data_IF_663839345518
#
_entry.id   IF_663839345518
#
_cell.length_a   1.000
_cell.length_b   1.000
_cell.length_c   1.000
_cell.angle_alpha   90.00
_cell.angle_beta   90.00
_cell.angle_gamma   90.00
#
_symmetry.space_group_name_H-M   'P 1'
#
loop_
_entity.id
_entity.type
_entity.pdbx_description
1 polymer ?
#
# COMPACT_ATOMS: atom_id res chain seq x y z
N UNK A 1 54.99 31.34 57.65
CA UNK A 1 53.92 30.34 57.71
C UNK A 1 52.64 30.14 58.40
N UNK A 2 51.77 30.95 58.11
CA UNK A 2 50.17 31.34 58.58
C UNK A 2 49.20 30.10 58.45
N UNK A 3 48.72 29.49 59.40
CA UNK A 3 48.08 28.01 58.67
C UNK A 3 46.26 29.25 59.59
N UNK A 4 45.47 28.72 58.03
CA UNK A 4 44.45 28.77 57.60
C UNK A 4 43.36 27.67 58.71
N UNK A 5 43.21 28.42 59.90
CA UNK A 5 42.05 27.32 60.06
C UNK A 5 40.29 27.26 59.62
N UNK A 6 40.41 26.48 58.13
CA UNK A 6 39.17 26.42 57.98
C UNK A 6 37.97 25.52 58.91
N UNK A 7 37.17 26.66 59.22
CA UNK A 7 36.24 25.80 60.26
C UNK A 7 34.98 24.97 59.69
N UNK A 8 34.94 24.07 59.67
CA UNK A 8 33.95 23.21 59.03
C UNK A 8 32.47 23.80 60.15
N UNK A 9 31.70 24.56 59.57
CA UNK A 9 30.58 25.07 60.52
C UNK A 9 29.39 24.07 60.52
N UNK A 10 29.21 23.51 59.21
CA UNK A 10 28.19 22.33 58.92
C UNK A 10 28.17 21.38 58.31
N UNK A 11 29.07 19.97 59.33
CA UNK A 11 28.64 18.69 58.61
C UNK A 11 27.77 17.90 59.37
N UNK A 12 26.76 17.40 58.18
CA UNK A 12 25.34 16.46 58.69
C UNK A 12 26.62 14.89 58.91
N UNK A 13 26.11 14.55 60.32
CA UNK A 13 27.13 13.73 60.99
C UNK A 13 26.28 11.88 60.09
N UNK A 14 26.52 10.67 59.11
CA UNK A 14 26.53 10.05 58.91
C UNK A 14 25.92 9.47 60.34
N UNK A 15 25.72 8.94 61.44
CA UNK A 15 25.08 8.88 62.52
C UNK A 15 24.02 9.59 63.34
N UNK A 16 23.90 11.22 62.57
CA UNK A 16 22.88 11.90 62.93
C UNK A 16 21.50 11.77 62.50
N UNK A 17 20.58 11.66 63.37
CA UNK A 17 19.56 11.56 62.82
C UNK A 17 18.54 12.58 61.57
N UNK A 18 19.41 13.38 61.55
CA UNK A 18 18.97 13.98 60.17
C UNK A 18 19.16 13.43 58.84
N UNK A 19 20.36 12.68 59.23
CA UNK A 19 21.20 11.82 57.86
C UNK A 19 20.28 10.82 58.00
N UNK A 20 19.99 10.27 59.05
CA UNK A 20 19.29 8.68 59.35
C UNK A 20 17.85 8.82 58.61
N UNK A 21 17.24 9.72 58.86
CA UNK A 21 15.77 10.13 58.17
C UNK A 21 15.57 10.61 57.09
N UNK A 22 16.72 11.23 56.46
CA UNK A 22 16.86 11.88 54.98
C UNK A 22 17.04 10.89 54.46
N UNK A 23 17.97 9.24 54.81
CA UNK A 23 18.87 8.50 54.02
C UNK A 23 18.48 7.81 52.92
N UNK A 24 16.95 7.30 53.30
CA UNK A 24 16.49 6.85 51.61
C UNK A 24 15.70 7.92 50.85
N UNK A 25 15.94 8.57 50.92
CA UNK A 25 15.90 9.94 50.14
C UNK A 25 16.69 10.15 49.12
N UNK A 26 18.01 10.70 49.91
CA UNK A 26 19.47 10.32 49.31
C UNK A 26 19.73 9.03 48.89
N UNK A 27 19.40 8.12 48.97
CA UNK A 27 19.69 6.87 48.28
C UNK A 27 19.11 6.31 46.78
N UNK A 28 17.84 7.38 46.91
CA UNK A 28 16.70 7.61 45.80
C UNK A 28 17.43 7.87 45.00
N UNK A 29 17.72 9.70 45.35
CA UNK A 29 18.28 10.63 44.45
C UNK A 29 19.69 10.10 43.74
N UNK A 30 21.04 9.23 44.72
CA UNK A 30 21.93 8.94 43.99
C UNK A 30 21.51 8.12 43.21
N UNK A 31 20.66 7.11 43.52
CA UNK A 31 20.39 5.81 42.09
C UNK A 31 19.94 6.64 41.39
N UNK A 32 18.30 7.44 41.22
CA UNK A 32 18.10 8.06 40.11
C UNK A 32 19.61 8.84 39.19
N UNK A 33 20.10 9.85 40.10
CA UNK A 33 21.21 10.25 39.15
C UNK A 33 22.20 9.43 38.45
N UNK A 34 22.55 8.28 38.86
CA UNK A 34 23.39 7.32 38.25
C UNK A 34 22.82 6.31 36.89
N UNK A 35 21.33 6.13 37.32
CA UNK A 35 20.25 6.49 36.17
C UNK A 35 19.62 7.61 34.71
N UNK A 36 20.21 8.70 35.35
CA UNK A 36 19.92 9.68 34.81
C UNK A 36 20.13 10.48 33.36
N UNK A 37 21.12 10.02 32.62
CA UNK A 37 22.39 10.99 31.66
C UNK A 37 23.24 9.82 30.41
N UNK A 38 24.05 8.99 30.98
CA UNK A 38 24.92 7.89 30.28
C UNK A 38 24.37 6.70 29.79
N UNK A 39 24.30 5.93 31.39
CA UNK A 39 24.16 4.76 31.37
C UNK A 39 22.93 3.97 31.21
N UNK A 40 21.49 4.86 31.67
CA UNK A 40 20.32 4.62 30.92
C UNK A 40 20.27 4.59 29.74
N UNK A 41 21.21 5.68 28.78
CA UNK A 41 20.85 5.37 27.11
C UNK A 41 21.94 4.65 26.77
N UNK A 42 22.86 4.32 27.73
CA UNK A 42 24.17 3.11 27.02
C UNK A 42 22.76 1.51 27.01
N UNK A 43 22.29 1.59 28.53
CA UNK A 43 21.95 0.88 28.46
C UNK A 43 20.43 -0.05 27.53
N UNK A 44 20.00 1.82 27.33
CA UNK A 44 18.33 1.16 26.36
C UNK A 44 19.09 0.92 25.16
N UNK A 45 20.17 1.64 24.67
CA UNK A 45 20.49 1.21 23.17
C UNK A 45 21.89 0.11 23.06
N UNK A 46 21.61 -0.69 24.40
CA UNK A 46 22.43 -1.99 24.22
C UNK A 46 21.22 -2.94 23.73
N UNK A 47 20.41 -2.82 24.86
CA UNK A 47 19.08 -3.40 25.11
C UNK A 47 18.19 -3.15 23.84
N UNK A 48 18.37 -1.81 23.04
CA UNK A 48 17.73 -2.10 21.61
C UNK A 48 18.57 -2.69 20.68
N UNK A 49 19.65 -2.62 20.45
CA UNK A 49 20.83 -3.39 19.99
C UNK A 49 20.76 -4.77 20.09
N UNK A 50 20.21 -5.57 21.18
CA UNK A 50 20.31 -7.06 21.53
C UNK A 50 18.84 -7.29 20.81
N UNK A 51 17.74 -5.56 21.07
CA UNK A 51 16.45 -6.54 20.99
C UNK A 51 16.28 -6.29 18.89
N UNK A 52 15.27 -7.71 19.10
CA UNK A 52 14.57 -8.30 17.59
C UNK A 52 13.57 -7.15 16.97
N UNK A 53 14.27 -6.27 16.20
CA UNK A 53 12.89 -5.60 16.04
C UNK A 53 11.92 -6.46 15.31
N UNK A 54 10.82 -6.67 16.12
CA UNK A 54 9.55 -7.60 15.32
C UNK A 54 9.25 -6.65 15.06
N UNK A 55 8.62 -6.27 13.89
CA UNK A 55 7.37 -5.67 13.67
C UNK A 55 6.25 -6.49 13.83
N UNK A 56 5.36 -6.09 14.99
CA UNK A 56 4.11 -6.60 15.34
C UNK A 56 3.30 -6.82 14.16
N UNK A 57 3.30 -5.60 13.40
CA UNK A 57 2.28 -5.23 12.16
C UNK A 57 2.47 -6.58 11.34
N UNK A 58 1.50 -7.67 10.86
CA UNK A 58 1.90 -8.29 9.94
C UNK A 58 1.84 -8.18 8.43
N UNK A 59 1.67 -6.98 8.25
CA UNK A 59 1.37 -6.44 6.95
C UNK A 59 3.08 -5.38 6.57
N UNK A 60 3.45 -5.04 7.20
CA UNK A 60 4.89 -4.16 7.42
C UNK A 60 6.01 -5.65 7.46
N UNK A 61 5.83 -6.35 8.60
CA UNK A 61 6.22 -7.96 8.77
C UNK A 61 6.56 -8.05 7.23
N UNK A 62 5.40 -8.64 6.43
CA UNK A 62 4.99 -9.37 5.19
C UNK A 62 5.82 -8.52 4.29
N UNK A 63 5.56 -7.03 4.09
CA UNK A 63 6.28 -6.33 3.51
C UNK A 63 7.86 -6.44 3.05
N UNK A 64 8.58 -6.45 4.50
CA UNK A 64 9.84 -6.65 4.53
C UNK A 64 10.28 -7.77 4.19
N UNK A 65 9.59 -8.98 4.32
CA UNK A 65 10.06 -10.14 4.49
C UNK A 65 10.01 -10.50 2.34
N UNK A 66 8.79 -9.72 2.01
CA UNK A 66 8.81 -9.58 0.59
C UNK A 66 10.15 -9.15 0.17
N UNK A 67 10.38 -7.99 0.34
CA UNK A 67 11.89 -7.41 -0.04
C UNK A 67 13.22 -7.94 0.23
N UNK A 68 13.11 -8.86 1.24
CA UNK A 68 13.81 -9.90 1.54
C UNK A 68 13.85 -11.24 0.54
N UNK A 69 12.96 -11.02 -0.38
CA UNK A 69 12.86 -12.29 -1.27
C UNK A 69 12.14 -13.59 -0.57
N UNK A 70 12.19 -13.41 0.73
CA UNK A 70 10.94 -14.72 1.81
C UNK A 70 10.12 -14.84 1.52
N UNK A 71 10.10 -15.65 0.53
CA UNK A 71 8.42 -15.46 -0.33
C UNK A 71 7.67 -16.57 0.61
N UNK A 72 8.10 -17.66 1.27
CA UNK A 72 6.99 -18.55 2.26
C UNK A 72 6.70 -17.84 3.71
N UNK A 73 7.42 -17.34 4.02
CA UNK A 73 7.22 -16.30 4.93
C UNK A 73 6.74 -14.85 4.70
N UNK A 74 6.84 -14.06 3.81
CA UNK A 74 6.04 -13.43 3.40
C UNK A 74 4.78 -13.60 3.21
N UNK A 75 4.62 -14.98 2.40
CA UNK A 75 3.12 -15.26 2.48
C UNK A 75 2.15 -15.85 3.42
N UNK A 76 3.08 -16.51 4.47
CA UNK A 76 2.28 -16.52 6.29
C UNK A 76 1.85 -15.21 6.92
N UNK A 77 2.81 -14.11 6.85
CA UNK A 77 3.01 -12.55 7.42
C UNK A 77 1.56 -11.63 6.81
N UNK A 78 1.81 -12.04 5.30
CA UNK A 78 0.39 -11.55 4.69
C UNK A 78 -0.87 -12.01 4.68
N UNK A 79 -0.86 -13.32 4.78
CA UNK A 79 -1.75 -14.18 4.91
C UNK A 79 -2.77 -14.04 6.48
N UNK A 80 -1.36 -13.39 7.56
CA UNK A 80 -1.51 -12.78 8.76
C UNK A 80 -2.83 -11.41 8.54
N UNK A 81 -1.84 -10.82 8.13
CA UNK A 81 -2.46 -9.66 7.34
C UNK A 81 -3.86 -9.15 7.48
N UNK A 82 -4.27 -10.18 6.48
CA UNK A 82 -5.92 -10.69 5.60
C UNK A 82 -6.41 -10.80 6.77
N UNK A 83 -6.01 -11.62 7.37
CA UNK A 83 -7.09 -12.24 9.06
C UNK A 83 -7.56 -11.01 9.82
N UNK A 84 -6.46 -9.78 9.48
CA UNK A 84 -6.90 -8.63 10.69
C UNK A 84 -7.24 -8.02 10.13
N UNK A 85 -7.19 -7.43 8.44
CA UNK A 85 -7.90 -6.71 7.46
C UNK A 85 -8.62 -7.16 6.46
N UNK A 86 -9.33 -8.13 6.34
CA UNK A 86 -9.92 -8.66 5.20
C UNK A 86 -10.67 -8.08 3.98
N UNK A 87 -11.08 -6.88 4.46
CA UNK A 87 -11.22 -5.73 3.44
C UNK A 87 -10.08 -4.33 2.46
N UNK A 88 -9.25 -4.84 2.70
CA UNK A 88 -8.00 -4.44 2.59
C UNK A 88 -7.41 -5.30 0.64
N UNK A 89 -7.58 -5.04 -0.62
CA UNK A 89 -7.58 -5.35 -1.44
C UNK A 89 -5.73 -5.48 -2.09
N UNK A 90 -5.25 -4.07 -1.13
CA UNK A 90 -3.79 -4.01 -1.52
C UNK A 90 -3.48 -5.30 -0.76
N UNK A 91 -3.56 -6.19 0.15
CA UNK A 91 -3.43 -6.93 1.11
C UNK A 91 -3.75 -8.31 -0.16
N UNK A 92 -4.32 -8.48 -0.77
CA UNK A 92 -5.00 -9.52 -1.79
C UNK A 92 -3.66 -9.42 -3.00
N UNK A 93 -3.46 -8.12 -3.29
CA UNK A 93 -2.34 -8.03 -4.52
C UNK A 93 -1.50 -8.45 -3.96
N UNK A 94 -0.90 -7.75 -2.64
CA UNK A 94 0.42 -8.09 -2.39
C UNK A 94 0.79 -10.15 -2.01
N UNK A 95 -0.22 -10.72 -1.32
CA UNK A 95 -0.11 -11.47 -1.48
C UNK A 95 0.15 -12.14 -3.03
N UNK A 96 -0.87 -11.82 -3.78
CA UNK A 96 -0.94 -12.69 -4.80
C UNK A 96 0.69 -13.02 -5.18
N UNK A 97 1.22 -11.82 -5.41
CA UNK A 97 2.49 -11.26 -5.66
C UNK A 97 3.83 -12.27 -5.05
N UNK A 98 3.59 -12.74 -4.06
CA UNK A 98 4.41 -13.19 -3.03
C UNK A 98 4.16 -14.52 -3.68
N UNK A 99 2.57 -15.15 -3.56
CA UNK A 99 2.42 -16.27 -4.00
C UNK A 99 3.35 -16.53 -5.95
N UNK A 100 2.81 -15.93 -6.59
CA UNK A 100 3.66 -15.63 -7.97
C UNK A 100 4.87 -15.92 -7.93
N UNK A 101 5.53 -15.33 -7.13
CA UNK A 101 6.78 -15.00 -6.97
C UNK A 101 7.63 -16.42 -6.44
N UNK A 102 6.75 -17.22 -6.01
CA UNK A 102 7.32 -18.29 -5.45
C UNK A 102 6.72 -19.54 -5.37
N UNK A 103 6.72 -19.26 -6.84
CA UNK A 103 5.82 -20.36 -8.39
C UNK A 103 4.73 -21.33 -7.59
N UNK A 104 4.32 -20.53 -6.97
CA UNK A 104 2.75 -21.20 -6.17
C UNK A 104 1.67 -20.53 -6.90
N UNK A 105 1.81 -20.76 -8.23
CA UNK A 105 0.35 -20.25 -9.27
C UNK A 105 -1.27 -20.74 -8.72
N UNK A 106 -1.15 -21.83 -8.51
CA UNK A 106 -2.53 -22.76 -7.82
C UNK A 106 -2.93 -21.66 -6.32
N UNK A 107 -1.87 -21.12 -5.81
CA UNK A 107 -2.68 -20.87 -4.36
C UNK A 107 -2.89 -19.02 -4.87
N UNK A 108 -1.97 -18.59 -5.27
CA UNK A 108 -2.16 -17.36 -6.08
C UNK A 108 -3.78 -17.04 -6.60
N UNK A 109 -4.76 -18.53 -7.25
CA UNK A 109 -5.37 -18.05 -8.18
C UNK A 109 -6.73 -18.37 -7.41
N UNK A 110 -6.33 -19.49 -6.36
CA UNK A 110 -7.43 -19.76 -5.19
C UNK A 110 -7.56 -18.32 -4.47
N UNK A 111 -6.37 -17.42 -4.02
CA UNK A 111 -6.42 -16.21 -3.39
C UNK A 111 -7.40 -15.54 -3.97
N UNK A 112 -7.09 -15.21 -5.46
CA UNK A 112 -7.80 -13.69 -6.07
C UNK A 112 -9.18 -14.79 -6.42
N UNK A 113 -9.75 -15.66 -6.77
CA UNK A 113 -10.80 -16.82 -6.91
C UNK A 113 -12.07 -15.58 -5.39
N UNK A 114 -10.83 -15.85 -4.63
CA UNK A 114 -11.38 -15.19 -2.85
C UNK A 114 -11.90 -13.64 -2.87
N UNK A 115 -10.81 -13.52 -3.72
CA UNK A 115 -11.02 -11.80 -4.05
C UNK A 115 -11.83 -11.79 -4.75
N UNK A 116 -11.58 -12.02 -5.96
CA UNK A 116 -13.29 -11.94 -7.05
C UNK A 116 -14.61 -12.32 -6.47
N UNK A 117 -15.15 -13.08 -5.30
CA UNK A 117 -16.25 -13.44 -4.74
C UNK A 117 -16.45 -11.90 -4.16
N UNK A 118 -15.54 -11.14 -3.05
CA UNK A 118 -15.81 -10.06 -2.35
C UNK A 118 -15.67 -9.51 -3.26
N UNK A 119 -15.33 -9.07 -4.44
CA UNK A 119 -15.07 -7.92 -5.31
C UNK A 119 -15.29 -8.14 -6.70
N UNK A 120 -16.90 -8.68 -7.34
CA UNK A 120 -17.38 -9.00 -8.19
C UNK A 120 -16.79 -8.15 -9.47
N UNK A 121 -17.14 -7.07 -9.13
CA UNK A 121 -16.91 -5.80 -10.46
C UNK A 121 -16.10 -5.18 -10.38
N UNK A 122 -14.76 -5.28 -9.45
CA UNK A 122 -13.53 -4.29 -9.26
C UNK A 122 -13.03 -4.78 -10.57
N UNK A 123 -12.36 -4.42 -11.60
CA UNK A 123 -11.34 -4.94 -13.09
C UNK A 123 -10.16 -4.91 -11.99
N UNK A 124 -9.62 -4.18 -11.38
CA UNK A 124 -8.13 -4.67 -11.07
C UNK A 124 -7.96 -5.79 -10.55
N UNK A 125 -8.85 -6.76 -9.57
CA UNK A 125 -9.24 -7.81 -8.88
C UNK A 125 -9.34 -9.09 -10.33
N UNK A 126 -9.97 -8.69 -11.33
CA UNK A 126 -10.35 -9.32 -12.07
C UNK A 126 -9.27 -9.82 -13.29
N UNK A 127 -8.20 -8.48 -13.64
CA UNK A 127 -7.50 -8.49 -14.78
C UNK A 127 -6.07 -9.30 -13.84
N UNK A 128 -6.28 -9.03 -12.58
CA UNK A 128 -5.26 -9.59 -11.57
C UNK A 128 -5.57 -11.24 -11.65
N UNK A 129 -6.82 -11.89 -11.43
CA UNK A 129 -7.21 -13.06 -11.34
C UNK A 129 -6.56 -13.50 -12.89
N UNK A 130 -7.34 -13.30 -14.06
CA UNK A 130 -6.47 -13.38 -15.41
C UNK A 130 -5.25 -13.29 -15.57
N UNK A 131 -4.67 -12.67 -15.24
CA UNK A 131 -3.10 -12.20 -15.04
C UNK A 131 -2.36 -13.76 -14.83
N UNK A 132 -2.98 -14.28 -13.34
CA UNK A 132 -2.24 -15.59 -12.57
C UNK A 132 -2.58 -16.56 -13.26
N UNK A 133 -4.02 -16.68 -14.05
CA UNK A 133 -4.53 -17.69 -15.28
C UNK A 133 -3.81 -17.80 -16.47
N UNK A 134 -3.39 -16.78 -16.68
CA UNK A 134 -2.66 -16.86 -17.83
C UNK A 134 -1.19 -17.58 -17.82
N UNK A 135 -0.66 -17.40 -16.42
CA UNK A 135 0.71 -17.54 -15.49
C UNK A 135 0.80 -18.96 -15.95
N UNK A 136 -0.64 -19.68 -15.68
CA UNK A 136 -0.76 -21.13 -15.41
C UNK A 136 -1.13 -21.84 -15.96
N UNK A 137 -1.22 -21.12 -17.56
CA UNK A 137 -1.47 -21.31 -19.05
C UNK A 137 -2.81 -22.09 -19.37
N UNK A 138 -4.15 -21.82 -18.39
CA UNK A 138 -5.39 -21.90 -17.93
C UNK A 138 -5.97 -20.87 -18.89
N UNK A 139 -5.89 -21.08 -20.26
CA UNK A 139 -6.93 -20.23 -21.30
C UNK A 139 -8.08 -20.07 -21.08
N UNK A 140 -8.59 -21.27 -20.60
CA UNK A 140 -10.12 -21.37 -20.57
C UNK A 140 -10.53 -20.84 -19.60
N UNK A 141 -10.08 -20.41 -18.35
CA UNK A 141 -10.42 -19.53 -17.55
C UNK A 141 -9.61 -18.19 -17.66
N UNK A 142 -8.80 -17.90 -18.22
CA UNK A 142 -8.10 -16.71 -18.27
C UNK A 142 -9.56 -16.01 -19.70
N UNK A 143 -9.78 -16.87 -20.39
CA UNK A 143 -11.41 -16.41 -21.19
C UNK A 143 -12.38 -16.15 -20.57
N UNK A 144 -12.89 -16.82 -19.58
CA UNK A 144 -14.23 -16.48 -18.41
C UNK A 144 -14.18 -15.27 -18.39
N UNK A 145 -12.31 -15.12 -17.39
CA UNK A 145 -12.64 -13.76 -16.50
C UNK A 145 -12.65 -12.48 -17.42
N UNK A 146 -11.84 -12.82 -18.56
CA UNK A 146 -11.59 -11.13 -19.45
C UNK A 146 -13.06 -11.54 -20.48
N UNK A 147 -13.59 -11.79 -20.59
CA UNK A 147 -14.44 -11.68 -21.23
C UNK A 147 -15.74 -11.25 -20.70
N UNK A 148 -15.92 -11.68 -19.17
CA UNK A 148 -16.90 -11.07 -18.16
C UNK A 148 -16.21 -9.67 -17.89
N UNK A 149 -14.90 -9.35 -18.29
CA UNK A 149 -14.30 -8.20 -17.38
C UNK A 149 -14.44 -7.09 -18.57
N UNK A 150 -14.40 -7.57 -19.95
CA UNK A 150 -14.44 -6.60 -20.96
C UNK A 150 -16.06 -6.11 -20.86
N UNK A 151 -17.16 -6.91 -20.76
CA UNK A 151 -18.19 -6.99 -20.96
C UNK A 151 -18.84 -5.45 -19.68
N UNK A 152 -18.21 -5.31 -18.58
CA UNK A 152 -18.22 -4.34 -17.37
C UNK A 152 -17.44 -3.37 -17.79
N UNK A 153 -16.03 -3.27 -18.62
CA UNK A 153 -15.27 -2.34 -19.00
C UNK A 153 -15.88 -0.98 -19.37
N UNK A 154 -17.06 -1.26 -20.71
CA UNK A 154 -17.80 0.04 -20.80
C UNK A 154 -17.05 0.61 -21.93
N UNK A 155 -16.76 2.37 -21.87
CA UNK A 155 -16.37 2.83 -22.90
C UNK A 155 -14.81 3.06 -22.84
N UNK A 156 -13.98 2.21 -21.65
CA UNK A 156 -12.99 2.64 -21.14
C UNK A 156 -12.01 1.89 -21.91
N UNK A 157 -10.99 2.90 -22.77
CA UNK A 157 -10.24 2.13 -23.93
C UNK A 157 -9.07 1.34 -23.14
N UNK A 158 -8.71 2.24 -22.16
CA UNK A 158 -7.26 1.69 -21.59
C UNK A 158 -7.34 0.25 -21.23
N UNK A 159 -8.86 0.04 -20.18
CA UNK A 159 -9.15 -1.24 -19.87
C UNK A 159 -9.11 -2.59 -21.10
N UNK A 160 -9.44 -1.80 -21.93
CA UNK A 160 -9.88 -2.66 -22.90
C UNK A 160 -8.50 -3.26 -23.79
N UNK A 161 -7.35 -2.17 -23.25
CA UNK A 161 -6.09 -2.41 -24.21
C UNK A 161 -5.09 -3.39 -23.26
N UNK A 162 -5.66 -3.63 -21.64
CA UNK A 162 -5.25 -3.90 -20.96
C UNK A 162 -5.77 -5.72 -20.78
N UNK A 163 -6.97 -5.40 -21.23
CA UNK A 163 -7.67 -6.99 -21.43
C UNK A 163 -7.01 -7.82 -22.75
N UNK A 164 -6.72 -6.98 -24.04
CA UNK A 164 -6.23 -7.38 -25.11
C UNK A 164 -4.48 -8.05 -24.66
N UNK A 165 -4.01 -7.16 -24.10
CA UNK A 165 -2.67 -7.42 -23.46
C UNK A 165 -2.30 -8.72 -22.70
N UNK A 166 -3.63 -8.99 -22.14
CA UNK A 166 -3.75 -10.24 -21.01
C UNK A 166 -4.40 -11.36 -21.90
N UNK A 167 -4.89 -11.01 -23.06
CA UNK A 167 -5.40 -12.01 -24.07
C UNK A 167 -4.07 -12.86 -25.29
N UNK A 168 -3.14 -11.46 -25.54
CA UNK A 168 -2.12 -11.92 -25.81
C UNK A 168 -0.72 -12.52 -25.30
N UNK A 169 -0.90 -12.14 -24.14
CA UNK A 169 -0.58 -12.68 -22.90
C UNK A 169 -0.46 -14.40 -22.85
N UNK A 170 -1.44 -14.48 -22.86
CA UNK A 170 -2.22 -15.97 -22.85
C UNK A 170 -2.27 -16.78 -24.01
N UNK A 171 -1.86 -16.39 -25.45
CA UNK A 171 -1.68 -16.83 -26.49
C UNK A 171 -3.37 -16.96 -27.14
N UNK A 172 -4.17 -16.02 -26.55
CA UNK A 172 -5.45 -16.00 -27.02
C UNK A 172 -5.49 -14.95 -28.21
N UNK A 173 -5.05 -15.52 -29.37
CA UNK A 173 -4.75 -14.33 -30.57
C UNK A 173 -6.12 -14.23 -31.63
N UNK A 174 -7.24 -14.72 -31.26
CA UNK A 174 -8.38 -14.25 -31.60
C UNK A 174 -9.63 -13.62 -31.13
N UNK A 175 -9.29 -13.65 -29.28
CA UNK A 175 -10.05 -12.95 -28.71
C UNK A 175 -9.35 -11.74 -28.29
N UNK A 176 -7.65 -11.73 -28.39
CA UNK A 176 -7.43 -10.56 -28.67
C UNK A 176 -7.41 -9.56 -29.97
N UNK A 177 -7.74 -10.24 -31.24
CA UNK A 177 -8.24 -9.52 -32.52
C UNK A 177 -9.76 -8.81 -31.94
N UNK A 178 -10.62 -9.60 -31.02
CA UNK A 178 -11.95 -9.26 -31.10
C UNK A 178 -11.49 -7.91 -29.74
N UNK A 179 -10.96 -8.12 -29.08
CA UNK A 179 -10.91 -7.10 -28.03
C UNK A 179 -10.25 -6.05 -28.79
N UNK A 180 -9.71 -6.14 -30.21
CA UNK A 180 -8.97 -4.66 -30.88
C UNK A 180 -10.05 -3.75 -31.57
N UNK A 181 -11.04 -4.96 -32.35
CA UNK A 181 -12.17 -3.89 -33.04
C UNK A 181 -12.57 -3.13 -31.96
N UNK A 182 -13.02 -3.72 -30.51
CA UNK A 182 -13.99 -2.86 -29.58
C UNK A 182 -12.90 -1.45 -29.68
N UNK A 183 -11.79 -1.59 -29.19
CA UNK A 183 -10.55 -0.44 -29.01
C UNK A 183 -10.98 0.35 -30.16
N UNK A 184 -10.43 0.02 -31.41
CA UNK A 184 -11.01 0.58 -32.56
C UNK A 184 -12.50 1.26 -32.90
N UNK A 185 -13.76 0.79 -32.29
CA UNK A 185 -14.93 1.36 -32.28
C UNK A 185 -15.12 2.36 -31.54
N UNK A 186 -14.19 2.16 -30.39
CA UNK A 186 -14.61 2.74 -29.17
C UNK A 186 -13.71 4.46 -29.65
N UNK A 187 -12.53 3.92 -30.22
CA UNK A 187 -12.01 5.28 -30.65
C UNK A 187 -12.57 6.13 -31.87
N UNK A 188 -13.05 5.22 -32.61
CA UNK A 188 -13.63 5.96 -33.59
C UNK A 188 -15.06 6.84 -33.08
N UNK A 189 -15.78 6.52 -32.30
CA UNK A 189 -16.97 6.90 -31.79
C UNK A 189 -16.37 8.26 -30.66
N UNK A 190 -15.05 8.34 -30.05
CA UNK A 190 -15.00 9.89 -29.32
C UNK A 190 -14.24 10.47 -30.35
N UNK A 191 -13.48 9.99 -31.41
CA UNK A 191 -13.56 11.07 -32.25
C UNK A 191 -14.44 12.11 -32.93
N UNK A 192 -15.78 11.08 -33.38
CA UNK A 192 -16.86 11.81 -33.51
C UNK A 192 -17.42 12.61 -32.93
N UNK A 193 -17.07 12.21 -31.66
CA UNK A 193 -18.04 13.57 -30.69
C UNK A 193 -17.48 14.50 -30.51
N UNK A 194 -16.31 14.68 -30.12
CA UNK A 194 -14.74 15.62 -30.26
C UNK A 194 -15.41 16.77 -31.94
N UNK A 195 -15.40 16.58 -32.74
CA UNK A 195 -15.62 17.05 -34.05
C UNK A 195 -17.08 17.03 -33.73
N UNK A 196 -18.22 16.67 -33.38
CA UNK A 196 -19.68 17.44 -33.00
C UNK A 196 -19.96 18.35 -32.25
N UNK A 197 -18.83 17.99 -31.28
CA UNK A 197 -19.04 19.18 -30.20
C UNK A 197 -18.33 20.80 -30.51
N UNK A 198 -17.45 20.39 -31.24
CA UNK A 198 -16.57 22.16 -31.54
C UNK A 198 -17.24 22.21 -32.40
N UNK A 199 -18.37 21.72 -33.53
CA UNK A 199 -18.99 22.87 -34.09
C UNK A 199 -20.01 23.00 -33.63
N UNK A 200 -20.51 23.13 -32.52
CA UNK A 200 -21.60 23.25 -31.78
C UNK A 200 -21.37 24.43 -31.04
N UNK A 201 -20.14 24.83 -30.37
CA UNK A 201 -19.40 25.49 -30.03
C UNK A 201 -19.53 26.91 -30.41
N UNK A 202 -19.33 27.23 -31.48
CA UNK A 202 -19.05 28.45 -32.52
C UNK A 202 -20.69 29.18 -32.71
N UNK A 203 -21.47 28.66 -32.82
CA UNK A 203 -22.63 28.59 -33.04
C UNK A 203 -23.31 29.55 -32.45
N UNK A 204 -22.92 29.82 -31.22
CA UNK A 204 -23.54 30.63 -30.04
C UNK A 204 -23.52 32.08 -29.66
N UNK A 205 -22.28 32.38 -30.33
CA UNK A 205 -21.84 34.11 -29.95
C UNK A 205 -22.42 35.08 -31.27
N UNK A 206 -22.69 34.78 -32.27
CA UNK A 206 -23.30 35.61 -33.24
C UNK A 206 -24.68 36.18 -33.49
N UNK A 207 -25.65 36.39 -32.46
CA UNK A 207 -27.12 36.97 -32.83
C UNK A 207 -27.44 37.78 -31.33
N UNK A 208 -26.84 39.04 -30.99
CA UNK A 208 -26.77 40.31 -30.81
C UNK A 208 -26.38 41.54 -31.11
N UNK A 209 -26.20 41.87 -32.21
CA UNK A 209 -26.16 43.15 -32.90
C UNK A 209 -26.51 43.80 -34.17
N UNK A 210 -27.75 43.81 -35.00
CA UNK A 210 -28.17 44.62 -35.59
C UNK A 210 -29.29 44.73 -35.39
N UNK A 211 -30.44 45.82 -35.59
CA UNK A 211 -31.28 46.24 -35.27
C UNK A 211 -31.35 47.62 -34.79
N UNK A 212 -31.40 49.12 -35.09
CA UNK A 212 -31.90 50.04 -35.04
C UNK A 212 -31.46 51.28 -36.45
N UNK A 213 -31.77 51.39 -37.28
CA UNK A 213 -31.29 52.80 -38.22
C UNK A 213 -32.42 53.43 -38.00
N UNK A 214 -32.81 54.92 -37.71
CA UNK A 214 -33.76 55.37 -38.18
C UNK A 214 -33.91 56.75 -37.30
N UNK A 215 -33.62 57.97 -38.29
CA UNK A 215 -34.76 58.81 -38.38
C UNK A 215 -34.30 60.47 -37.12
N UNK A 216 -33.35 61.37 -38.17
CA UNK A 216 -33.61 62.82 -38.19
C UNK A 216 -33.23 63.67 -36.69
#
# INVERSE_FOLDING_TARGET
FGYHIIKVNNRVDPESEEFQSKKADYEKNLLAQKFEGEHLNTWIEEQRSQATIDILDPAFRAFRLKGEEKWPEAALAYEKAIKNDKDNQGLYLSLKEVYVRDNRLADAAKLMETARKKWPENTAVLTTLADVYALQKDTAKTGEVLAYTSSIAGDDVAMHQEIKALYEKAEMTAEAAEEQIIIETLAAQQATEQTGADITGDISADETSTGSEGGN
#
